data_IF_379491297368
#
_entry.id   IF_379491297368
#
_cell.length_a   1.000
_cell.length_b   1.000
_cell.length_c   1.000
_cell.angle_alpha   90.00
_cell.angle_beta   90.00
_cell.angle_gamma   90.00
#
_symmetry.space_group_name_H-M   'P 1'
#
loop_
_entity.id
_entity.type
_entity.pdbx_description
1 polymer ?
#
# COMPACT_ATOMS: atom_id res chain seq x y z
N UNK A 1 22.32 -5.47 -4.12
CA UNK A 1 21.69 -6.17 -4.81
C UNK A 1 20.25 -5.31 -4.75
N UNK A 2 19.48 -5.89 -5.64
CA UNK A 2 18.13 -5.09 -6.00
C UNK A 2 17.06 -6.26 -5.11
N UNK A 3 16.33 -5.68 -3.96
CA UNK A 3 15.25 -6.38 -3.60
C UNK A 3 13.95 -5.32 -3.93
N UNK A 4 12.61 -6.49 -4.01
CA UNK A 4 11.52 -6.21 -4.55
C UNK A 4 10.37 -6.60 -3.72
N UNK A 5 9.39 -6.44 -3.58
CA UNK A 5 8.06 -6.82 -3.40
C UNK A 5 6.89 -6.20 -4.13
N UNK A 6 6.14 -6.54 -4.07
CA UNK A 6 5.07 -6.59 -4.86
C UNK A 6 3.88 -7.03 -3.82
N UNK A 7 2.67 -6.16 -2.91
CA UNK A 7 1.73 -6.19 -2.46
C UNK A 7 0.41 -6.03 -3.26
N UNK A 8 -0.76 -6.67 -3.15
CA UNK A 8 -1.93 -6.47 -3.50
C UNK A 8 -2.66 -6.12 -2.73
N UNK A 9 -3.20 -5.39 -2.64
CA UNK A 9 -5.24 -5.40 -1.92
C UNK A 9 -6.01 -5.25 -2.65
N UNK A 10 -7.05 -5.86 -2.47
CA UNK A 10 -8.71 -5.84 -3.01
C UNK A 10 -9.60 -5.31 -2.24
N UNK A 11 -10.39 -4.36 -3.32
CA UNK A 11 -11.18 -3.32 -2.49
C UNK A 11 -12.67 -4.09 -2.66
N UNK A 12 -13.88 -3.39 -1.96
CA UNK A 12 -15.21 -3.59 -2.84
C UNK A 12 -15.79 -2.38 -3.96
N UNK A 13 -14.48 -1.59 -4.01
CA UNK A 13 -14.80 -0.08 -5.21
C UNK A 13 -13.21 0.32 -5.50
N UNK A 14 -14.12 0.53 -6.69
CA UNK A 14 -12.21 1.38 -7.26
C UNK A 14 -12.38 3.11 -6.45
N UNK A 15 -13.47 3.43 -5.56
CA UNK A 15 -13.55 4.76 -5.04
C UNK A 15 -13.33 4.31 -3.86
N UNK A 16 -12.95 3.53 -2.92
CA UNK A 16 -12.15 2.18 -2.07
C UNK A 16 -10.49 2.73 -2.34
N UNK A 17 -10.68 2.03 -3.40
CA UNK A 17 -9.00 1.78 -4.02
C UNK A 17 -8.09 2.99 -4.22
N UNK A 18 -9.01 3.97 -5.06
CA UNK A 18 -8.31 5.43 -5.13
C UNK A 18 -8.83 6.22 -3.92
N UNK A 19 -9.21 6.09 -2.81
CA UNK A 19 -8.91 7.10 -1.86
C UNK A 19 -7.89 6.48 -0.95
N UNK A 20 -7.86 5.48 -0.75
CA UNK A 20 -6.65 4.68 0.09
C UNK A 20 -5.30 4.79 -1.05
N UNK A 21 -4.75 4.96 -2.36
CA UNK A 21 -4.03 5.25 -2.70
C UNK A 21 -3.92 6.96 -2.90
N UNK A 22 -4.64 7.84 -2.94
CA UNK A 22 -4.22 9.33 -2.64
C UNK A 22 -3.92 8.99 -1.32
N UNK A 23 -4.42 8.54 0.01
CA UNK A 23 -3.69 8.75 1.19
C UNK A 23 -2.46 7.53 1.61
N UNK A 24 -2.04 7.03 0.24
CA UNK A 24 -0.70 6.59 0.58
C UNK A 24 0.20 7.30 -0.55
N UNK A 25 -0.52 7.71 -1.23
CA UNK A 25 0.35 8.69 -2.18
C UNK A 25 1.71 9.06 -1.66
N UNK A 26 3.03 8.36 -2.10
CA UNK A 26 4.00 8.90 -1.30
C UNK A 26 4.38 10.59 -1.84
N UNK A 27 4.70 11.26 -0.69
CA UNK A 27 5.21 12.12 -1.06
C UNK A 27 6.89 12.05 -1.26
N UNK A 28 7.01 11.76 -2.52
CA UNK A 28 8.50 11.21 -2.73
C UNK A 28 9.80 11.86 -2.18
N UNK A 29 9.14 12.83 -1.61
CA UNK A 29 10.43 13.42 -0.61
C UNK A 29 10.54 12.76 -0.14
N UNK A 30 10.13 11.49 1.11
CA UNK A 30 10.34 10.99 2.59
C UNK A 30 10.88 9.64 2.08
N UNK A 31 11.30 9.32 0.89
CA UNK A 31 11.43 7.93 0.40
C UNK A 31 12.81 7.94 0.53
N UNK A 32 13.47 6.98 1.33
CA UNK A 32 15.21 6.85 1.50
C UNK A 32 15.98 6.57 -0.19
N UNK A 33 16.95 7.34 -0.02
CA UNK A 33 17.42 7.32 -1.73
C UNK A 33 17.98 6.03 -2.12
N UNK A 34 17.14 5.81 -2.91
CA UNK A 34 17.56 4.07 -3.98
C UNK A 34 16.41 3.33 -3.35
N UNK A 35 15.65 4.06 -2.63
CA UNK A 35 13.91 3.24 -2.98
C UNK A 35 12.89 3.74 -3.87
N UNK A 36 12.38 2.95 -4.74
CA UNK A 36 11.24 3.07 -5.67
C UNK A 36 9.79 2.78 -4.62
N UNK A 37 8.96 3.44 -4.67
CA UNK A 37 7.33 2.77 -4.29
C UNK A 37 6.34 3.13 -4.97
N UNK A 38 6.27 2.08 -6.18
CA UNK A 38 4.90 2.69 -7.01
C UNK A 38 3.92 1.97 -6.62
N UNK A 39 2.69 3.04 -7.00
CA UNK A 39 1.13 2.73 -6.96
C UNK A 39 0.44 2.79 -7.83
N UNK A 40 -0.19 1.28 -8.70
CA UNK A 40 -0.78 1.12 -9.39
C UNK A 40 -2.51 0.71 -8.91
N UNK A 41 -2.98 0.94 -9.32
CA UNK A 41 -4.74 1.27 -9.94
C UNK A 41 -5.21 0.49 -10.60
N UNK A 42 -5.69 -0.66 -10.84
CA UNK A 42 -6.46 -1.86 -11.26
C UNK A 42 -7.61 -2.13 -11.11
N UNK A 43 -9.02 -1.54 -11.17
CA UNK A 43 -10.18 -1.37 -11.26
C UNK A 43 -10.19 -1.23 -10.01
N UNK A 44 -10.65 -2.14 -9.13
CA UNK A 44 -10.77 -2.32 -6.87
C UNK A 44 -9.85 -2.63 -6.78
N UNK A 45 -8.18 -2.87 -7.20
CA UNK A 45 -6.85 -3.05 -7.21
C UNK A 45 -6.31 -2.70 -6.67
N UNK A 46 -5.76 -2.56 -5.54
CA UNK A 46 -4.03 -1.73 -5.47
C UNK A 46 -2.58 -2.58 -5.27
N UNK A 47 -2.43 -2.32 -6.40
CA UNK A 47 -0.82 -3.15 -6.74
C UNK A 47 -0.21 -2.07 -6.31
N UNK A 48 1.03 -2.09 -5.55
CA UNK A 48 1.92 -1.45 -4.10
C UNK A 48 3.33 -2.24 -4.40
N UNK A 49 4.36 -1.99 -5.20
CA UNK A 49 5.29 -2.04 -5.50
C UNK A 49 6.87 -1.20 -4.81
N UNK A 50 7.54 -1.96 -4.47
CA UNK A 50 8.67 -1.44 -3.31
C UNK A 50 9.68 -2.09 -4.28
N UNK A 51 11.02 -1.01 -4.74
CA UNK A 51 12.44 -1.63 -4.93
C UNK A 51 13.00 -1.08 -4.25
N UNK A 52 13.96 -1.74 -3.76
CA UNK A 52 15.53 -1.14 -2.78
C UNK A 52 16.93 -1.58 -3.91
N UNK A 53 17.86 -0.68 -3.57
CA UNK A 53 19.20 -0.99 -4.33
C UNK A 53 19.72 -0.78 -2.18
N UNK A 54 19.33 -0.34 -1.01
CA UNK A 54 19.84 -0.33 0.15
C UNK A 54 19.53 -1.54 0.45
N UNK A 55 20.20 -1.93 1.78
CA UNK A 55 20.29 -3.01 2.54
C UNK A 55 18.90 -3.49 3.30
N UNK A 56 18.76 -4.88 3.11
CA UNK A 56 17.27 -5.59 3.34
C UNK A 56 16.80 -5.32 4.59
N UNK A 57 17.64 -4.60 5.47
CA UNK A 57 17.16 -3.90 6.76
C UNK A 57 16.10 -3.05 6.47
N UNK A 58 16.95 -1.81 5.80
CA UNK A 58 16.82 -0.25 5.90
C UNK A 58 15.72 -0.70 4.43
N UNK A 59 15.14 -1.95 3.49
CA UNK A 59 14.00 -2.03 2.83
C UNK A 59 13.02 -2.86 3.88
N UNK A 60 13.06 -3.47 4.54
CA UNK A 60 11.55 -4.06 5.30
C UNK A 60 11.31 -2.67 6.39
N UNK A 61 12.19 -1.84 6.92
CA UNK A 61 11.67 -0.98 7.82
C UNK A 61 10.81 -0.44 6.55
N UNK A 62 11.14 0.27 5.58
CA UNK A 62 10.10 0.80 4.77
C UNK A 62 8.90 0.76 4.18
N UNK A 63 9.01 -1.00 4.09
CA UNK A 63 7.62 -1.31 3.89
C UNK A 63 7.00 -1.87 5.14
N UNK A 64 7.48 -1.96 6.18
CA UNK A 64 6.92 -2.25 7.54
C UNK A 64 6.12 -0.62 7.80
N UNK A 65 6.72 0.59 7.53
CA UNK A 65 6.03 2.37 7.32
C UNK A 65 5.08 2.40 6.54
N UNK A 66 4.78 1.46 5.73
CA UNK A 66 4.23 1.39 4.34
C UNK A 66 2.99 1.02 4.67
N UNK A 67 3.07 0.13 5.49
CA UNK A 67 2.00 -1.42 5.61
C UNK A 67 1.05 -0.40 6.77
N UNK A 68 1.69 0.14 7.60
CA UNK A 68 1.45 0.58 8.79
C UNK A 68 0.09 1.98 7.91
N UNK A 69 0.82 2.40 6.85
CA UNK A 69 0.04 3.74 6.95
C UNK A 69 -0.76 2.88 5.64
N UNK A 70 -1.02 2.11 4.84
CA UNK A 70 -1.76 1.61 4.31
C UNK A 70 -3.02 1.01 5.46
N UNK A 71 -2.53 0.64 6.77
CA UNK A 71 -3.61 0.11 7.39
C UNK A 71 -4.43 1.22 8.53
N UNK A 72 -3.77 2.11 8.35
CA UNK A 72 -4.70 3.36 9.04
C UNK A 72 -5.32 3.92 8.11
N UNK A 73 -4.85 3.90 7.22
CA UNK A 73 -5.87 4.48 5.63
C UNK A 73 -7.01 3.67 5.50
N UNK A 74 -6.90 2.43 5.33
CA UNK A 74 -8.45 1.47 5.52
C UNK A 74 -9.10 1.62 6.67
N UNK A 75 -8.49 1.50 7.83
CA UNK A 75 -8.99 1.58 9.60
C UNK A 75 -9.93 2.93 9.33
N UNK A 76 -9.42 4.05 8.70
CA UNK A 76 -10.51 5.37 8.56
C UNK A 76 -11.38 5.12 7.56
N UNK A 77 -11.37 4.69 6.44
CA UNK A 77 -12.31 4.21 5.06
C UNK A 77 -13.16 3.64 6.15
N UNK A 78 -13.09 2.30 6.86
CA UNK A 78 -13.47 1.46 7.95
C UNK A 78 -14.70 2.65 8.54
N UNK A 79 -14.19 3.08 9.28
CA UNK A 79 -14.89 3.77 10.37
C UNK A 79 -16.13 4.99 9.91
N UNK A 80 -15.48 5.81 8.67
CA UNK A 80 -16.51 6.20 7.89
C UNK A 80 -17.56 5.52 7.18
N UNK A 81 -17.26 4.31 7.51
CA UNK A 81 -18.64 3.56 7.17
C UNK A 81 -18.68 3.51 5.73
N UNK A 82 -17.61 3.67 4.65
CA UNK A 82 -16.99 3.75 3.25
C UNK A 82 -16.72 1.76 2.98
N UNK A 83 -17.07 0.99 3.62
CA UNK A 83 -16.33 -0.87 4.01
C UNK A 83 -16.93 -1.22 2.65
N UNK A 84 -15.66 -2.17 2.54
CA UNK A 84 -15.66 -3.43 2.09
C UNK A 84 -16.63 -4.39 3.10
N UNK A 85 -17.40 -5.21 3.02
CA UNK A 85 -17.98 -5.86 4.12
C UNK A 85 -16.68 -6.81 3.99
N UNK A 86 -16.29 -7.48 5.34
CA UNK A 86 -15.05 -8.14 4.95
C UNK A 86 -15.46 -9.72 4.10
N UNK A 87 -14.61 -9.90 3.43
CA UNK A 87 -15.07 -10.51 2.76
C UNK A 87 -13.78 -12.32 3.62
N UNK A 88 -14.30 -13.21 4.07
CA UNK A 88 -14.34 -14.89 4.54
C UNK A 88 -13.13 -14.91 3.69
N UNK A 89 -12.01 -15.45 4.14
CA UNK A 89 -10.98 -16.03 3.07
C UNK A 89 -11.57 -17.24 3.79
N UNK A 90 -12.16 -18.17 2.87
CA UNK A 90 -12.56 -19.43 2.82
C UNK A 90 -11.48 -19.90 2.35
N UNK A 91 -10.50 -20.90 2.43
CA UNK A 91 -9.26 -21.76 2.78
C UNK A 91 -8.67 -22.58 1.44
#
# INVERSE_FOLDING_TARGET
MLTEILIRREYSSSLVAESIKNSLQPDNVDAPVGTSIELILDKTSLLIKVSSKDDIASFLRTVDDLLVCLQAAETTLHELGLEDSPRTYDG
#
